data_IF_844397955021
#
_entry.id   IF_844397955021
#
_cell.length_a   1.000
_cell.length_b   1.000
_cell.length_c   1.000
_cell.angle_alpha   90.00
_cell.angle_beta   90.00
_cell.angle_gamma   90.00
#
_symmetry.space_group_name_H-M   'P 1'
#
loop_
_entity.id
_entity.type
_entity.pdbx_description
1 polymer ?
#
# COMPACT_ATOMS: atom_id res chain seq x y z
N UNK A 1 -11.23 -13.17 15.99
CA UNK A 1 -10.53 -13.72 14.59
C UNK A 1 -11.76 -13.04 13.15
N UNK A 2 -11.58 -13.22 12.18
CA UNK A 2 -12.59 -12.55 11.12
C UNK A 2 -14.10 -13.60 11.36
N UNK A 3 -13.71 -14.91 11.32
CA UNK A 3 -14.88 -15.88 11.86
C UNK A 3 -15.27 -15.42 12.73
N UNK A 4 -15.17 -15.23 13.87
CA UNK A 4 -16.17 -14.74 15.44
C UNK A 4 -17.01 -13.48 14.47
N UNK A 5 -15.91 -12.58 14.47
CA UNK A 5 -16.91 -11.21 13.73
C UNK A 5 -18.19 -11.43 13.36
N UNK A 6 -17.75 -12.45 11.64
CA UNK A 6 -19.13 -13.05 10.82
C UNK A 6 -20.15 -13.47 11.84
N UNK A 7 -19.59 -14.65 12.73
CA UNK A 7 -21.01 -15.08 13.54
C UNK A 7 -22.00 -14.31 14.45
N UNK A 8 -20.65 -13.28 15.23
CA UNK A 8 -21.25 -12.03 16.07
C UNK A 8 -22.13 -11.16 15.38
N UNK A 9 -22.02 -10.78 14.27
CA UNK A 9 -23.16 -9.96 13.20
C UNK A 9 -23.89 -10.69 12.37
N UNK A 10 -23.70 -11.54 12.17
CA UNK A 10 -25.19 -12.44 11.97
C UNK A 10 -25.99 -12.82 12.63
N UNK A 11 -25.45 -12.99 13.89
CA UNK A 11 -26.33 -13.45 15.08
C UNK A 11 -27.00 -11.72 15.23
N UNK A 12 -26.27 -10.74 15.76
CA UNK A 12 -27.29 -9.68 15.79
C UNK A 12 -28.01 -9.42 14.68
N UNK A 13 -27.64 -9.55 13.19
CA UNK A 13 -28.85 -9.52 12.17
C UNK A 13 -30.18 -10.27 12.13
N UNK A 14 -29.68 -11.44 12.34
CA UNK A 14 -31.17 -12.31 12.83
C UNK A 14 -31.88 -11.80 14.29
N UNK A 15 -31.27 -11.56 15.33
CA UNK A 15 -32.16 -10.94 16.64
C UNK A 15 -32.80 -9.37 16.33
N UNK A 16 -32.39 -8.67 14.92
CA UNK A 16 -32.62 -7.39 15.00
C UNK A 16 -32.62 -6.85 13.70
N UNK A 17 -33.05 -7.75 12.69
CA UNK A 17 -33.37 -7.59 10.95
C UNK A 17 -33.30 -6.10 10.39
N UNK A 18 -33.54 -4.90 11.13
CA UNK A 18 -34.14 -3.74 10.80
C UNK A 18 -33.21 -2.96 11.27
N UNK A 19 -32.17 -3.62 12.35
CA UNK A 19 -31.42 -2.54 12.76
C UNK A 19 -30.08 -2.06 11.50
N UNK A 20 -29.61 -1.00 11.52
CA UNK A 20 -28.78 -1.07 10.81
C UNK A 20 -27.23 -0.20 11.61
N UNK A 21 -26.13 -2.13 11.24
CA UNK A 21 -25.19 -2.13 12.42
C UNK A 21 -23.63 -1.83 12.16
N UNK A 22 -23.19 -1.13 13.27
CA UNK A 22 -21.46 -0.44 12.69
C UNK A 22 -21.04 -1.14 13.68
N UNK A 23 -19.72 -0.97 12.77
CA UNK A 23 -18.66 -2.22 13.41
C UNK A 23 -17.55 -0.99 13.76
N UNK A 24 -16.92 -1.12 14.86
CA UNK A 24 -15.29 -0.31 15.24
C UNK A 24 -14.41 -1.55 15.62
N UNK A 25 -13.12 -1.53 14.95
CA UNK A 25 -12.41 -2.72 15.60
C UNK A 25 -10.88 -1.90 16.19
N UNK A 26 -10.74 -2.99 16.81
CA UNK A 26 -8.82 -2.96 17.20
C UNK A 26 -7.99 -3.47 16.29
N UNK A 27 -6.81 -2.78 16.26
CA UNK A 27 -5.94 -3.51 15.33
C UNK A 27 -4.81 -4.64 16.83
N UNK A 28 -4.97 -4.74 17.72
CA UNK A 28 -4.15 -5.65 18.45
C UNK A 28 -3.21 -6.53 18.47
N UNK A 29 -4.15 -7.23 17.43
CA UNK A 29 -3.10 -8.79 16.80
C UNK A 29 -3.42 -8.30 15.14
N UNK A 30 -3.15 -7.13 14.46
CA UNK A 30 -3.17 -7.03 13.71
C UNK A 30 -4.47 -6.86 12.45
N UNK A 31 -5.12 -7.62 12.82
CA UNK A 31 -6.71 -8.01 12.32
C UNK A 31 -8.27 -6.72 11.89
N UNK A 32 -7.76 -5.62 12.52
CA UNK A 32 -8.44 -4.56 12.38
C UNK A 32 -9.03 -4.18 10.78
N UNK A 33 -8.40 -4.35 9.95
CA UNK A 33 -9.10 -4.45 8.41
C UNK A 33 -10.29 -5.49 8.64
N UNK A 34 -9.44 -6.79 8.34
CA UNK A 34 -9.93 -7.79 8.09
C UNK A 34 -11.02 -7.99 8.91
N UNK A 35 -11.19 -8.12 10.65
CA UNK A 35 -12.44 -8.20 11.22
C UNK A 35 -13.33 -7.07 10.57
N UNK A 36 -13.29 -6.08 9.81
CA UNK A 36 -13.98 -4.97 9.62
C UNK A 36 -14.84 -5.20 8.24
N UNK A 37 -13.99 -5.77 6.86
CA UNK A 37 -14.39 -6.56 5.94
C UNK A 37 -15.36 -7.71 6.90
N UNK A 38 -15.11 -8.37 7.32
CA UNK A 38 -15.56 -9.57 7.87
C UNK A 38 -17.10 -8.94 8.53
N UNK A 39 -17.12 -8.28 8.93
CA UNK A 39 -18.44 -7.50 9.28
C UNK A 39 -19.33 -7.07 8.18
N UNK A 40 -18.73 -5.89 7.19
CA UNK A 40 -19.25 -5.70 6.03
C UNK A 40 -19.88 -6.80 5.00
N UNK A 41 -19.43 -7.99 5.24
CA UNK A 41 -19.72 -9.18 4.55
C UNK A 41 -20.71 -9.44 5.46
N UNK A 42 -20.48 -9.27 6.15
CA UNK A 42 -21.89 -10.51 7.53
C UNK A 42 -22.89 -9.48 7.30
N UNK A 43 -22.78 -8.58 6.95
CA UNK A 43 -24.33 -7.39 6.68
C UNK A 43 -24.06 -5.66 7.41
N UNK A 44 -22.57 -5.48 8.34
CA UNK A 44 -22.83 -3.95 8.73
C UNK A 44 -23.16 -3.42 7.65
N UNK A 45 -23.48 -2.19 7.58
CA UNK A 45 -23.64 -1.01 6.65
C UNK A 45 -22.76 0.31 7.17
N UNK A 46 -22.16 0.37 8.57
CA UNK A 46 -21.57 1.41 9.13
C UNK A 46 -19.81 1.04 9.63
N UNK A 47 -18.87 1.21 8.95
CA UNK A 47 -17.65 1.36 9.66
C UNK A 47 -16.68 2.63 9.80
N UNK A 48 -16.48 2.06 11.09
CA UNK A 48 -15.43 3.02 11.91
C UNK A 48 -14.21 2.75 12.09
N UNK A 49 -13.43 3.48 11.29
CA UNK A 49 -11.84 3.96 11.96
C UNK A 49 -11.20 5.22 11.77
N UNK A 50 -9.70 5.20 11.41
CA UNK A 50 -9.33 6.34 11.74
C UNK A 50 -8.28 6.46 10.37
N UNK A 51 -7.81 7.65 10.18
CA UNK A 51 -6.95 7.76 9.21
C UNK A 51 -5.61 6.96 9.92
N UNK A 52 -4.74 6.48 9.01
CA UNK A 52 -3.42 5.74 9.28
C UNK A 52 -3.46 5.08 10.41
N UNK A 53 -4.69 4.25 10.82
CA UNK A 53 -4.96 3.56 11.54
C UNK A 53 -4.66 4.00 13.48
N UNK A 54 -4.54 5.36 13.61
CA UNK A 54 -4.44 6.18 14.63
C UNK A 54 -5.70 5.52 15.78
N UNK A 55 -4.93 5.26 17.41
CA UNK A 55 -5.72 4.80 18.25
C UNK A 55 -4.84 4.58 19.32
N UNK A 56 -6.09 3.62 20.11
CA UNK A 56 -5.57 3.31 21.59
C UNK A 56 -4.86 2.46 21.48
N UNK A 57 -3.63 1.75 21.80
CA UNK A 57 -2.41 0.49 22.19
C UNK A 57 -2.14 0.12 20.37
N UNK A 58 -2.18 -0.66 20.03
CA UNK A 58 -1.94 -1.02 18.32
C UNK A 58 -3.10 -0.11 17.22
N UNK A 59 -4.03 1.21 17.90
CA UNK A 59 -4.78 1.52 17.24
C UNK A 59 -6.13 1.08 16.45
N UNK A 60 -6.80 1.49 15.48
CA UNK A 60 -7.96 1.23 15.08
C UNK A 60 -8.18 0.35 13.20
N UNK A 61 -9.23 -0.16 12.98
CA UNK A 61 -8.95 -0.07 11.38
C UNK A 61 -8.79 1.06 10.73
N UNK A 62 -7.81 0.70 9.94
CA UNK A 62 -7.42 1.49 9.07
C UNK A 62 -7.88 2.28 8.00
N UNK A 63 -8.52 3.45 8.04
CA UNK A 63 -9.55 4.16 7.07
C UNK A 63 -8.71 4.21 5.63
N UNK A 64 -7.13 4.29 5.73
CA UNK A 64 -6.30 4.42 4.10
C UNK A 64 -6.38 3.65 3.50
N UNK A 65 -6.52 1.74 4.02
CA UNK A 65 -6.27 0.58 3.45
C UNK A 65 -8.12 0.27 3.42
N UNK A 66 -8.96 0.58 4.37
CA UNK A 66 -10.71 0.15 4.39
C UNK A 66 -10.61 0.98 2.95
N UNK A 67 -11.20 1.84 2.81
CA UNK A 67 -11.89 2.49 1.68
C UNK A 67 -11.00 2.10 0.20
N UNK A 68 -9.55 1.81 -0.13
CA UNK A 68 -9.84 1.21 -1.49
C UNK A 68 -9.96 -0.03 -1.37
N UNK A 69 -10.07 -0.86 -0.46
CA UNK A 69 -10.28 -2.29 -0.19
C UNK A 69 -12.27 -2.31 -0.35
N UNK A 70 -12.65 -1.47 -0.08
CA UNK A 70 -14.53 -1.89 0.27
C UNK A 70 -14.74 -1.09 -1.49
N UNK A 71 -13.89 -0.04 -1.90
CA UNK A 71 -14.22 0.43 -3.08
C UNK A 71 -14.19 -0.25 -4.02
N UNK A 72 -12.78 -0.42 -4.11
CA UNK A 72 -11.64 -1.24 -5.83
C UNK A 72 -11.92 -2.65 -5.61
N UNK A 73 -11.83 -3.74 -4.40
CA UNK A 73 -11.86 -4.80 -4.23
C UNK A 73 -13.41 -5.64 -4.01
N UNK A 74 -13.75 -4.95 -3.51
CA UNK A 74 -15.51 -4.91 -2.75
C UNK A 74 -17.17 -4.85 -3.90
N UNK A 75 -15.98 -3.34 -4.29
CA UNK A 75 -17.39 -2.58 -5.05
C UNK A 75 -18.81 -1.81 -3.92
N UNK A 76 -18.10 -1.49 -2.99
CA UNK A 76 -18.88 -0.54 -1.82
C UNK A 76 -19.09 0.49 -2.31
N UNK A 77 -19.87 1.47 -2.39
CA UNK A 77 -19.87 2.60 -2.21
C UNK A 77 -19.93 2.82 -0.53
N UNK A 78 -19.14 3.90 -0.38
CA UNK A 78 -18.63 4.51 0.87
C UNK A 78 -18.77 5.63 1.21
N UNK A 79 -19.36 6.50 0.40
CA UNK A 79 -19.52 7.83 0.50
C UNK A 79 -18.42 8.60 0.22
N UNK A 80 -17.00 8.35 -0.26
CA UNK A 80 -16.24 8.72 -0.74
C UNK A 80 -16.14 8.91 -2.07
N UNK A 81 -16.42 9.73 -3.41
CA UNK A 81 -16.13 9.62 -4.22
C UNK A 81 -14.90 8.85 -4.94
N UNK A 82 -15.34 8.12 -6.22
CA UNK A 82 -13.93 7.50 -6.33
C UNK A 82 -12.81 8.41 -7.26
N UNK A 83 -13.12 8.99 -7.53
CA UNK A 83 -12.12 10.76 -8.02
C UNK A 83 -11.36 10.87 -6.91
N UNK A 84 -11.65 10.83 -5.83
CA UNK A 84 -10.89 11.66 -4.67
C UNK A 84 -9.58 10.55 -4.33
N UNK A 85 -9.84 8.77 -4.60
CA UNK A 85 -8.66 8.15 -4.07
C UNK A 85 -7.38 8.39 -4.26
N UNK A 86 -7.13 9.31 -5.23
CA UNK A 86 -5.91 9.44 -5.58
C UNK A 86 -5.47 10.84 -4.51
N UNK A 87 -6.24 11.09 -3.29
CA UNK A 87 -6.03 12.08 -2.38
C UNK A 87 -5.29 11.22 -0.91
N UNK A 88 -5.76 9.47 -1.12
CA UNK A 88 -5.00 8.73 0.08
C UNK A 88 -3.85 9.06 0.62
N UNK A 89 -2.69 9.47 -0.61
CA UNK A 89 -1.38 9.18 0.20
C UNK A 89 -1.16 10.70 0.83
N UNK A 90 -1.66 11.98 -0.13
CA UNK A 90 -1.78 13.03 0.81
C UNK A 90 -2.36 13.63 1.84
N UNK A 91 -3.10 12.87 1.82
CA UNK A 91 -3.94 12.87 3.07
C UNK A 91 -3.60 12.40 4.26
N UNK A 92 -3.06 11.08 4.33
CA UNK A 92 -2.08 9.89 4.97
C UNK A 92 -0.76 10.65 5.31
N UNK A 93 -0.12 11.39 4.49
CA UNK A 93 0.84 12.38 4.93
C UNK A 93 1.07 13.48 5.86
N UNK A 94 -0.50 14.00 5.30
CA UNK A 94 -0.78 15.33 5.71
C UNK A 94 -0.70 15.24 7.66
N UNK A 95 -1.84 14.15 7.51
CA UNK A 95 -2.05 13.38 8.89
C UNK A 95 -0.71 13.33 10.22
N UNK A 96 0.34 12.10 9.65
CA UNK A 96 1.49 12.15 10.35
C UNK A 96 2.41 13.36 10.42
N UNK A 97 2.41 14.45 9.59
CA UNK A 97 3.23 15.86 9.79
C UNK A 97 2.74 16.53 10.79
N UNK A 98 1.16 16.24 11.32
CA UNK A 98 0.07 17.51 12.00
C UNK A 98 0.58 16.46 13.30
N UNK A 99 0.54 15.40 13.54
CA UNK A 99 0.74 14.64 14.37
C UNK A 99 2.73 14.52 15.01
N UNK A 100 3.58 14.88 13.68
CA UNK A 100 4.94 14.72 14.25
C UNK A 100 5.37 13.28 14.52
N UNK A 101 4.72 12.38 13.60
CA UNK A 101 4.49 11.21 13.35
C UNK A 101 5.68 10.75 11.96
N UNK A 102 6.64 10.26 11.80
CA UNK A 102 7.11 9.79 10.70
C UNK A 102 5.92 8.49 10.25
N UNK A 103 6.44 8.96 8.69
CA UNK A 103 5.34 7.85 7.83
C UNK A 103 5.57 6.41 7.68
N UNK A 104 4.91 5.39 7.44
CA UNK A 104 5.29 4.26 7.51
C UNK A 104 5.25 4.24 5.80
N UNK A 105 7.07 3.86 5.53
CA UNK A 105 6.95 3.86 4.16
C UNK A 105 6.20 2.38 3.22
N UNK A 106 5.96 1.33 4.65
CA UNK A 106 5.46 0.15 3.83
C UNK A 106 3.63 0.21 4.16
N UNK A 107 3.47 1.12 4.77
CA UNK A 107 2.05 1.44 4.61
C UNK A 107 1.63 0.82 3.40
N UNK A 108 0.27 0.01 3.10
CA UNK A 108 -0.63 -0.45 1.98
C UNK A 108 -0.97 0.53 1.31
N UNK A 109 -1.25 0.91 0.26
CA UNK A 109 -1.74 1.85 -0.79
C UNK A 109 -0.85 3.21 -0.41
N UNK A 110 -0.62 3.26 0.56
CA UNK A 110 0.09 4.96 0.16
C UNK A 110 1.54 4.90 0.96
N UNK A 111 2.35 4.08 1.21
CA UNK A 111 3.62 4.20 1.62
C UNK A 111 4.33 3.82 0.48
N UNK A 112 5.68 5.10 0.45
CA UNK A 112 6.67 5.37 -0.39
C UNK A 112 6.79 3.44 -0.88
N UNK A 113 7.06 2.68 -0.25
CA UNK A 113 7.76 1.05 -0.93
C UNK A 113 6.30 0.42 -1.51
N UNK A 114 4.78 0.79 -1.52
CA UNK A 114 3.85 0.19 -1.51
C UNK A 114 4.44 -0.71 -2.79
N UNK A 115 4.68 0.59 -3.97
CA UNK A 115 4.79 0.24 -5.19
C UNK A 115 5.82 0.13 -5.97
N UNK A 116 6.96 0.35 -5.13
CA UNK A 116 8.44 -0.19 -5.06
C UNK A 116 8.77 -1.04 -5.38
N UNK A 117 9.71 -1.74 -7.10
CA UNK A 117 10.09 -2.62 -7.28
C UNK A 117 11.32 -2.73 -7.05
N UNK A 118 12.35 -3.59 -6.18
CA UNK A 118 13.81 -3.80 -5.93
C UNK A 118 14.27 -4.93 -6.79
N UNK A 119 13.83 -6.01 -6.89
CA UNK A 119 14.53 -7.56 -7.53
C UNK A 119 14.15 -6.95 -8.96
N UNK A 120 15.49 -7.57 -9.41
CA UNK A 120 15.69 -7.61 -11.08
C UNK A 120 14.10 -8.26 -12.13
N UNK A 121 14.07 -9.18 -11.67
CA UNK A 121 12.98 -10.13 -12.01
C UNK A 121 11.44 -9.44 -11.71
N UNK A 122 11.16 -9.03 -11.03
CA UNK A 122 10.03 -8.01 -10.11
C UNK A 122 9.65 -6.55 -11.34
N UNK A 123 10.79 -5.72 -11.08
CA UNK A 123 10.79 -4.62 -12.14
C UNK A 123 10.72 -5.29 -13.56
N UNK A 124 11.48 -6.09 -14.06
CA UNK A 124 11.38 -6.52 -15.72
C UNK A 124 9.96 -6.30 -15.67
N UNK A 125 9.28 -7.56 -14.97
CA UNK A 125 8.16 -8.25 -14.83
C UNK A 125 6.84 -6.84 -14.96
N UNK A 126 7.04 -5.99 -13.69
CA UNK A 126 6.29 -4.51 -13.81
C UNK A 126 6.68 -3.98 -15.14
N UNK A 127 7.91 -3.95 -15.52
CA UNK A 127 7.86 -2.98 -17.08
C UNK A 127 7.17 -3.73 -18.26
N UNK A 128 7.06 -4.95 -18.10
CA UNK A 128 6.19 -5.11 -19.51
C UNK A 128 4.66 -5.47 -19.30
N UNK A 129 4.17 -5.69 -18.18
CA UNK A 129 3.17 -5.36 -17.68
C UNK A 129 2.76 -5.56 -16.05
N UNK A 130 2.31 -4.02 -15.72
CA UNK A 130 2.37 -3.50 -13.98
C UNK A 130 1.52 -4.68 -13.65
N UNK A 131 0.71 -5.41 -13.86
CA UNK A 131 -0.40 -6.45 -13.62
C UNK A 131 -0.06 -7.72 -12.94
N UNK A 132 0.97 -7.39 -13.42
CA UNK A 132 1.92 -8.79 -12.85
C UNK A 132 2.13 -8.59 -11.26
N UNK A 133 2.50 -7.87 -10.91
CA UNK A 133 2.91 -7.71 -9.13
C UNK A 133 2.19 -6.13 -8.65
N UNK A 134 1.12 -5.57 -9.23
CA UNK A 134 0.48 -4.59 -8.77
C UNK A 134 -0.79 -4.75 -8.97
N UNK A 135 -1.32 -4.54 -7.38
CA UNK A 135 -3.00 -4.74 -7.23
C UNK A 135 -3.96 -3.89 -8.26
N UNK A 136 -2.96 -2.74 -8.29
CA UNK A 136 -4.08 -1.74 -8.91
C UNK A 136 -3.29 -0.59 -9.26
N UNK A 137 -3.32 0.21 -9.84
CA UNK A 137 -2.56 1.26 -10.79
C UNK A 137 -1.83 1.89 -9.53
N UNK A 138 -1.03 2.83 -9.14
CA UNK A 138 -0.45 3.34 -7.81
C UNK A 138 -0.78 4.94 -8.23
N UNK A 139 -1.71 5.50 -9.27
CA UNK A 139 -2.17 6.74 -9.32
C UNK A 139 -3.18 6.82 -8.16
N UNK A 140 -3.82 5.52 -9.09
CA UNK A 140 -5.30 5.54 -8.26
C UNK A 140 -5.46 5.88 -6.78
N UNK A 141 -4.05 5.64 -6.29
CA UNK A 141 -4.09 6.32 -4.76
C UNK A 141 -3.20 7.33 -4.63
N UNK A 142 -3.06 7.88 -5.50
CA UNK A 142 -2.10 9.13 -5.41
C UNK A 142 -0.96 8.57 -4.59
N UNK A 143 0.12 7.60 -5.55
CA UNK A 143 1.27 7.11 -5.08
C UNK A 143 1.60 6.77 -6.42
N UNK A 144 2.74 6.37 -6.82
CA UNK A 144 3.68 6.13 -8.25
C UNK A 144 4.71 4.89 -7.80
N UNK A 145 4.65 4.49 -9.11
CA UNK A 145 5.51 2.98 -8.95
C UNK A 145 6.70 4.05 -9.03
N UNK A 146 7.62 2.99 -8.20
CA UNK A 146 9.14 3.04 -8.06
C UNK A 146 10.11 2.21 -8.75
N UNK A 147 11.38 2.27 -9.41
CA UNK A 147 12.14 1.07 -9.36
C UNK A 147 13.04 1.38 -8.74
N UNK A 148 13.71 0.47 -7.41
CA UNK A 148 14.60 1.00 -6.46
C UNK A 148 15.78 -0.09 -7.36
N UNK A 149 17.19 0.48 -7.28
CA UNK A 149 18.34 0.27 -7.32
C UNK A 149 19.18 -0.14 -5.89
N UNK A 150 19.64 -1.00 -6.30
CA UNK A 150 20.50 -1.90 -5.53
C UNK A 150 21.11 -3.16 -5.28
N UNK A 151 22.24 -3.70 -5.21
CA UNK A 151 23.08 -4.41 -5.02
C UNK A 151 22.56 -5.86 -6.10
N UNK A 152 21.35 -5.92 -5.34
CA UNK A 152 20.37 -7.24 -6.09
C UNK A 152 19.80 -6.78 -7.49
N UNK A 153 20.11 -5.72 -8.12
CA UNK A 153 19.09 -5.09 -9.18
C UNK A 153 19.79 -5.61 -10.65
N UNK A 154 18.71 -5.86 -11.67
CA UNK A 154 19.01 -6.12 -12.76
C UNK A 154 19.25 -5.09 -13.66
N UNK A 155 20.28 -5.08 -14.72
CA UNK A 155 20.03 -4.01 -15.92
C UNK A 155 18.77 -3.06 -16.22
N UNK A 156 17.76 -3.80 -15.97
CA UNK A 156 16.01 -3.31 -16.13
C UNK A 156 15.94 -2.25 -14.93
N UNK A 157 16.43 -2.45 -13.89
CA UNK A 157 16.21 -1.12 -12.76
C UNK A 157 17.14 0.01 -13.07
N UNK A 158 18.02 -0.22 -13.29
CA UNK A 158 19.03 0.61 -14.08
C UNK A 158 18.30 1.75 -15.08
N UNK A 159 18.16 0.91 -16.14
CA UNK A 159 17.46 1.48 -17.34
C UNK A 159 15.69 2.11 -16.76
N UNK A 160 15.21 1.55 -16.00
CA UNK A 160 14.17 2.03 -15.91
C UNK A 160 13.94 3.35 -14.91
N UNK A 161 15.20 3.22 -13.70
CA UNK A 161 15.47 4.44 -13.69
C UNK A 161 16.10 5.79 -13.87
N UNK A 162 16.85 5.67 -15.17
CA UNK A 162 17.33 6.49 -16.21
C UNK A 162 16.42 7.02 -16.46
N UNK A 163 15.08 6.18 -17.30
CA UNK A 163 14.28 6.95 -17.93
C UNK A 163 13.18 7.93 -17.16
N UNK A 164 13.03 7.29 -15.79
CA UNK A 164 12.50 8.08 -14.59
C UNK A 164 13.26 9.29 -14.91
N UNK A 165 14.25 9.53 -14.84
CA UNK A 165 14.94 10.67 -14.32
C UNK A 165 15.27 11.64 -15.69
N UNK A 166 14.56 11.12 -16.83
CA UNK A 166 14.87 11.67 -18.11
C UNK A 166 16.00 11.59 -18.84
N UNK A 167 17.20 10.73 -18.15
CA UNK A 167 18.53 10.33 -19.25
C UNK A 167 17.80 9.24 -20.23
N UNK A 168 18.17 9.46 -21.06
CA UNK A 168 18.35 8.91 -22.29
C UNK A 168 19.56 7.52 -22.13
N UNK A 169 19.49 6.19 -21.96
CA UNK A 169 20.54 5.31 -22.27
C UNK A 169 20.27 4.28 -23.31
N UNK A 170 21.16 4.47 -24.25
CA UNK A 170 21.35 3.29 -24.90
C UNK A 170 21.51 1.83 -23.88
N UNK A 171 21.02 0.74 -24.09
CA UNK A 171 20.43 -0.41 -23.68
C UNK A 171 21.85 -1.28 -24.22
N UNK A 172 22.79 -0.93 -25.15
CA UNK A 172 23.63 -1.72 -25.92
C UNK A 172 25.32 -0.71 -25.86
N UNK A 173 24.94 0.03 -25.17
CA UNK A 173 26.31 0.67 -24.63
C UNK A 173 26.99 -0.16 -23.64
N UNK A 174 27.83 -0.53 -23.88
CA UNK A 174 29.49 -1.17 -22.90
C UNK A 174 29.74 -0.58 -22.38
N UNK A 175 29.62 0.73 -22.05
CA UNK A 175 30.05 1.23 -20.59
C UNK A 175 29.17 1.18 -19.76
N UNK A 176 27.36 0.79 -19.89
CA UNK A 176 26.28 0.62 -19.18
C UNK A 176 26.81 -0.17 -18.17
N UNK A 177 27.19 -1.68 -18.20
CA UNK A 177 27.39 -2.49 -17.43
C UNK A 177 28.52 -2.43 -16.51
N UNK A 178 29.71 -1.72 -17.38
CA UNK A 178 30.59 -1.13 -16.03
C UNK A 178 30.15 -0.29 -14.80
N UNK A 179 29.37 1.00 -15.71
CA UNK A 179 28.92 1.72 -14.84
C UNK A 179 27.84 0.94 -14.14
N UNK A 180 27.01 0.04 -13.67
CA UNK A 180 26.10 -0.92 -13.25
C UNK A 180 26.94 -1.47 -12.16
N UNK A 181 28.15 -2.34 -12.63
CA UNK A 181 29.14 -2.86 -11.50
C UNK A 181 29.67 -1.33 -10.52
N UNK A 182 30.36 -0.33 -10.86
CA UNK A 182 30.28 0.88 -10.06
C UNK A 182 29.52 1.30 -9.11
N UNK A 183 28.29 1.44 -9.25
CA UNK A 183 27.25 1.77 -8.30
C UNK A 183 26.98 0.60 -7.40
N UNK A 184 27.07 -0.68 -7.97
CA UNK A 184 26.58 -1.73 -7.35
C UNK A 184 27.90 -1.79 -6.19
N UNK A 185 28.73 -1.43 -6.28
CA UNK A 185 30.01 -1.51 -5.36
C UNK A 185 29.99 -0.32 -4.81
N UNK A 186 29.84 0.29 -4.97
CA UNK A 186 29.63 1.92 -3.91
C UNK A 186 28.24 1.56 -3.26
N UNK A 187 27.57 0.65 -3.27
CA UNK A 187 25.89 0.45 -2.52
C UNK A 187 26.10 -0.43 -1.75
N UNK A 188 27.00 -2.02 -1.81
CA UNK A 188 28.10 -2.68 -0.92
C UNK A 188 28.40 -2.08 0.12
N UNK A 189 28.99 -1.03 -0.25
CA UNK A 189 30.04 -0.52 0.76
C UNK A 189 29.28 0.58 2.19
N UNK A 190 28.24 0.82 1.01
CA UNK A 190 27.41 2.27 2.45
C UNK A 190 26.39 1.21 2.68
N UNK A 191 26.24 0.32 2.69
CA UNK A 191 25.12 -0.33 3.43
C UNK A 191 26.22 -0.89 4.82
N UNK A 192 27.21 -1.75 4.50
CA UNK A 192 27.93 -2.25 5.38
C UNK A 192 28.77 -0.99 6.49
N UNK A 193 28.60 -0.03 6.12
CA UNK A 193 29.01 1.21 7.00
C UNK A 193 27.77 1.98 7.72
N UNK A 194 26.51 1.38 7.91
CA UNK A 194 25.38 1.48 8.43
C UNK A 194 25.02 0.14 10.10
N UNK A 195 25.91 -0.38 10.03
CA UNK A 195 25.80 -1.42 11.15
C UNK A 195 27.25 -1.00 12.09
#
# INVERSE_FOLDING_TARGET
MPEEITEAVTAVREALPDANIGIHTHNDSGFAVANTIAAVKAGARQVQGTINGIGERCGNANLITLIPVLMLKYGCETGVAKEKLHRLKSLSRMLDNRINRLPNAHAPYVGDAAFAHKGGLHASAAIRDPRTYEHIPPETVGNSREYVVSDQSGKANFIARFDELGIAVDKDDPHLDTLIAEVKDCLLYTSDAAD
#
